data_IF_869408550731
#
_entry.id   IF_869408550731
#
_cell.length_a   1.000
_cell.length_b   1.000
_cell.length_c   1.000
_cell.angle_alpha   90.00
_cell.angle_beta   90.00
_cell.angle_gamma   90.00
#
_symmetry.space_group_name_H-M   'P 1'
#
loop_
_entity.id
_entity.type
_entity.pdbx_description
1 polymer ?
#
# COMPACT_ATOMS: atom_id res chain seq x y z
N UNK A 1 6.61 -2.18 -7.08
CA UNK A 1 5.23 -1.61 -8.09
C UNK A 1 4.86 -0.21 -7.29
N UNK A 2 4.38 0.35 -8.75
CA UNK A 2 3.54 1.75 -8.40
C UNK A 2 2.17 1.70 -8.34
N UNK A 3 1.95 2.69 -7.32
CA UNK A 3 0.17 3.07 -6.94
C UNK A 3 0.18 4.36 -6.74
N UNK A 4 -1.35 4.82 -7.79
CA UNK A 4 -1.10 6.49 -6.97
C UNK A 4 -3.03 6.48 -6.52
N UNK A 5 -3.36 7.38 -5.52
CA UNK A 5 -4.77 7.71 -5.31
C UNK A 5 -5.28 8.58 -6.09
N UNK A 6 -6.37 8.39 -7.04
CA UNK A 6 -7.34 9.22 -7.78
C UNK A 6 -7.98 10.02 -7.24
N UNK A 7 -7.91 10.75 -5.91
CA UNK A 7 -9.04 11.27 -5.57
C UNK A 7 -7.73 12.47 -4.32
N UNK A 8 -6.16 12.21 -4.76
CA UNK A 8 -5.70 12.70 -3.64
C UNK A 8 -4.18 12.83 -4.11
N UNK A 9 -3.67 14.66 -4.40
CA UNK A 9 -2.82 14.97 -5.38
C UNK A 9 -1.61 15.59 -4.10
N UNK A 10 -2.24 15.48 -3.07
CA UNK A 10 -1.15 16.07 -2.13
C UNK A 10 0.16 14.86 -1.31
N UNK A 11 0.80 15.24 -1.16
CA UNK A 11 1.61 14.47 -0.04
C UNK A 11 0.59 13.88 1.08
N UNK A 12 1.17 12.41 1.22
CA UNK A 12 -0.04 12.09 2.34
C UNK A 12 0.15 10.23 2.88
N UNK A 13 1.13 10.40 4.35
CA UNK A 13 1.58 9.31 4.68
C UNK A 13 0.02 8.57 4.97
N UNK A 14 0.00 7.31 4.45
CA UNK A 14 -1.17 6.05 4.73
C UNK A 14 -0.60 5.03 5.70
N UNK A 15 -0.84 5.25 6.81
CA UNK A 15 -0.80 3.68 7.56
C UNK A 15 -1.69 2.67 7.40
N UNK A 16 -1.24 1.37 6.88
CA UNK A 16 -2.20 0.36 6.64
C UNK A 16 -2.29 -0.73 7.67
N UNK A 17 -2.66 -1.87 7.62
CA UNK A 17 -2.98 -3.21 8.77
C UNK A 17 -3.87 -4.15 7.83
N UNK A 18 -2.85 -4.69 6.91
CA UNK A 18 -3.71 -5.71 6.00
C UNK A 18 -3.87 -7.32 6.65
N UNK A 19 -3.37 -7.48 8.10
CA UNK A 19 -3.40 -8.64 8.89
C UNK A 19 -4.81 -7.80 9.84
N UNK A 20 -5.01 -6.82 9.64
CA UNK A 20 -6.31 -6.81 10.34
C UNK A 20 -7.37 -6.08 9.68
N UNK A 21 -7.37 -6.24 8.16
CA UNK A 21 -8.48 -6.14 7.68
C UNK A 21 -9.39 -6.85 6.93
N UNK A 22 -10.72 -6.65 7.45
CA UNK A 22 -12.12 -7.57 7.37
C UNK A 22 -12.25 -7.87 5.92
N UNK A 23 -11.48 -6.78 5.23
CA UNK A 23 -11.94 -6.77 3.62
C UNK A 23 -10.96 -8.08 2.47
N UNK A 24 -10.10 -8.39 3.17
CA UNK A 24 -9.19 -9.44 2.98
C UNK A 24 -9.79 -11.09 3.32
N UNK A 25 -9.98 -11.90 2.57
CA UNK A 25 -10.59 -13.06 2.60
C UNK A 25 -9.84 -14.23 2.43
N UNK A 26 -8.90 -15.08 2.94
CA UNK A 26 -8.07 -16.04 2.72
C UNK A 26 -7.20 -16.37 3.97
N UNK A 27 -5.65 -16.61 2.99
CA UNK A 27 -5.04 -16.82 3.67
C UNK A 27 -3.79 -15.51 3.95
N UNK A 28 -3.72 -15.31 4.78
CA UNK A 28 -2.53 -14.27 5.81
C UNK A 28 -1.19 -14.19 5.29
N UNK A 29 -0.51 -13.43 4.30
CA UNK A 29 1.05 -13.71 4.11
C UNK A 29 1.51 -13.80 5.08
N UNK A 30 2.25 -14.70 5.90
CA UNK A 30 3.42 -14.51 7.25
C UNK A 30 4.41 -13.19 7.13
N UNK A 31 4.45 -12.49 6.11
CA UNK A 31 4.72 -11.34 6.05
C UNK A 31 4.30 -9.84 6.55
N UNK A 32 3.16 -10.61 6.66
CA UNK A 32 2.07 -9.41 7.76
C UNK A 32 1.59 -9.53 8.98
N UNK A 33 2.46 -10.46 9.46
CA UNK A 33 2.10 -10.19 10.97
C UNK A 33 3.72 -10.61 11.83
N UNK A 34 4.41 -10.44 12.57
CA UNK A 34 5.24 -10.97 13.70
C UNK A 34 5.49 -12.45 13.95
N UNK A 35 6.81 -12.16 14.63
CA UNK A 35 6.58 -13.74 15.53
C UNK A 35 6.10 -14.19 16.20
N UNK A 36 4.92 -13.37 16.85
CA UNK A 36 3.96 -13.57 17.97
C UNK A 36 2.70 -13.53 17.21
N UNK A 37 2.49 -13.61 15.58
CA UNK A 37 1.53 -13.67 14.92
C UNK A 37 0.64 -12.29 15.34
N UNK A 38 1.25 -11.19 15.64
CA UNK A 38 0.38 -9.64 15.76
C UNK A 38 0.38 -9.40 14.53
N UNK A 39 -0.72 -8.59 13.82
CA UNK A 39 -0.45 -7.92 12.83
C UNK A 39 0.39 -6.45 12.43
N UNK A 40 1.34 -6.56 11.83
CA UNK A 40 2.31 -5.84 11.44
C UNK A 40 1.61 -4.09 10.88
N UNK A 41 1.83 -2.79 11.16
CA UNK A 41 0.97 -1.79 9.93
C UNK A 41 2.52 -1.36 9.53
N UNK A 42 2.07 -1.13 7.94
CA UNK A 42 3.27 -0.79 7.04
C UNK A 42 2.70 1.07 6.75
N UNK A 43 4.10 1.67 6.62
CA UNK A 43 3.67 3.17 6.30
C UNK A 43 3.74 3.35 4.89
N UNK A 44 2.75 3.96 4.19
CA UNK A 44 3.20 3.90 2.89
C UNK A 44 2.82 5.30 2.21
N UNK A 45 4.33 6.35 2.03
CA UNK A 45 4.28 7.71 1.68
C UNK A 45 3.75 7.47 0.31
N UNK A 46 2.97 8.59 -0.18
CA UNK A 46 2.12 9.10 -1.30
C UNK A 46 3.34 10.47 -1.73
N UNK A 47 3.41 10.90 -2.44
CA UNK A 47 4.15 11.86 -2.99
C UNK A 47 3.35 11.89 -4.26
N UNK A 48 2.70 13.39 -4.13
CA UNK A 48 2.52 14.25 -5.39
C UNK A 48 0.79 12.70 -5.71
N UNK A 49 0.64 12.11 -4.79
CA UNK A 49 -0.78 11.56 -4.53
C UNK A 49 0.17 9.84 -5.43
N UNK A 50 1.56 9.87 -5.57
CA UNK A 50 1.75 8.76 -6.38
C UNK A 50 2.65 7.62 -5.01
N UNK A 51 3.34 6.41 -5.27
CA UNK A 51 3.77 5.53 -4.08
C UNK A 51 4.72 4.29 -4.92
N UNK A 52 5.86 4.38 -4.35
CA UNK A 52 6.54 2.92 -4.91
C UNK A 52 6.27 1.94 -2.93
N UNK A 53 5.52 1.05 -3.64
CA UNK A 53 5.25 -0.11 -2.65
C UNK A 53 6.02 -1.51 -3.49
N UNK A 54 6.18 -2.32 -2.13
CA UNK A 54 6.53 -3.80 -2.47
C UNK A 54 4.99 -4.31 -3.20
N UNK A 55 5.27 -5.23 -4.56
CA UNK A 55 4.18 -5.83 -5.30
C UNK A 55 3.46 -6.21 -4.05
N UNK A 56 2.88 -7.02 -3.01
CA UNK A 56 2.38 -7.09 -2.46
C UNK A 56 1.25 -6.42 -1.34
N UNK A 57 2.12 -5.00 -0.81
CA UNK A 57 1.47 -3.85 -0.33
C UNK A 57 0.42 -3.28 -1.99
N UNK A 58 1.07 -2.76 -2.92
CA UNK A 58 0.70 -2.85 -3.90
C UNK A 58 -0.63 -3.47 -4.88
N UNK A 59 -0.73 -4.50 -4.37
CA UNK A 59 -1.56 -6.04 -4.72
C UNK A 59 -2.68 -5.51 -3.60
N UNK A 60 -2.14 -5.35 -2.48
CA UNK A 60 -3.58 -5.09 -1.20
C UNK A 60 -4.42 -4.12 -1.45
N UNK A 61 -3.41 -2.95 -1.61
CA UNK A 61 -4.15 -1.43 -2.05
C UNK A 61 -5.15 -1.36 -3.59
N UNK A 62 -5.12 -1.96 -4.18
CA UNK A 62 -5.73 -2.37 -5.56
C UNK A 62 -6.75 -3.16 -5.64
N UNK A 63 -6.43 -4.58 -4.26
CA UNK A 63 -8.03 -5.32 -4.46
C UNK A 63 -8.69 -4.71 -3.44
N UNK A 64 -8.39 -4.18 -2.61
CA UNK A 64 -9.20 -3.23 -1.26
C UNK A 64 -9.62 -1.87 -2.16
N UNK A 65 -9.53 -1.48 -3.01
CA UNK A 65 -9.79 -0.30 -3.97
C UNK A 65 -9.09 0.58 -3.28
N UNK A 66 -8.11 0.92 -2.26
CA UNK A 66 -7.38 2.28 -1.75
C UNK A 66 -6.46 2.86 -2.77
N UNK A 67 -6.18 2.33 -3.76
CA UNK A 67 -5.02 2.97 -4.19
C UNK A 67 -5.71 2.24 -6.07
N UNK A 68 -4.68 2.57 -6.98
CA UNK A 68 -4.66 2.33 -8.50
C UNK A 68 -3.89 1.56 -8.76
N UNK A 69 -2.88 1.01 -9.61
CA UNK A 69 -2.01 0.89 -10.20
C UNK A 69 -1.64 1.49 -12.00
N UNK A 70 -0.76 2.23 -11.53
CA UNK A 70 -0.10 3.09 -12.40
C UNK A 70 1.49 2.45 -12.67
N UNK A 71 2.04 3.16 -14.40
CA UNK A 71 2.94 2.42 -15.04
C UNK A 71 3.96 3.59 -14.85
N UNK A 72 3.93 4.85 -14.33
CA UNK A 72 4.99 5.95 -13.72
C UNK A 72 5.94 5.64 -13.45
N UNK A 73 7.08 5.70 -14.14
CA UNK A 73 8.20 5.71 -13.20
C UNK A 73 8.85 7.31 -13.05
N UNK A 74 8.72 7.34 -11.80
CA UNK A 74 9.01 8.61 -11.90
C UNK A 74 10.28 9.77 -11.67
N UNK A 75 10.32 10.58 -12.47
CA UNK A 75 11.57 11.74 -12.13
C UNK A 75 11.88 11.88 -11.17
N UNK A 76 13.34 11.59 -10.81
CA UNK A 76 13.92 11.77 -9.30
C UNK A 76 13.97 13.58 -9.15
N UNK A 77 12.83 13.93 -8.47
CA UNK A 77 12.46 15.53 -8.48
C UNK A 77 13.99 15.67 -7.60
N UNK A 78 14.75 16.60 -8.36
CA UNK A 78 16.32 17.09 -8.12
C UNK A 78 15.65 18.18 -6.80
#
# INVERSE_FOLDING_TARGET
MFVYLPHKKATHTMHICPAGDPRLKGEMPSDWVDDKNNPLTFQVEFRNGKAEVDDKIGRYLIDTGLARKTKLIMPEDE
#
